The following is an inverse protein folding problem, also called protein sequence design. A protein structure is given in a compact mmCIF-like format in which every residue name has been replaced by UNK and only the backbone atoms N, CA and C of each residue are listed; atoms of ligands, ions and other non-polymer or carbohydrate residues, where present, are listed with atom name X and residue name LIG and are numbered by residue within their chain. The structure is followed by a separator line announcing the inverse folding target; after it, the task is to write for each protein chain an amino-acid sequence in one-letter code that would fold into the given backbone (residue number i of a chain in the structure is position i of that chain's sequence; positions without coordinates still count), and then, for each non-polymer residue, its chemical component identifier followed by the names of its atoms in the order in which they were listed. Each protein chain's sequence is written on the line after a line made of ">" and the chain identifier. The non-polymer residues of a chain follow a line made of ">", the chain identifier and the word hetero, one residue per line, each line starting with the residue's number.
data_IF_041931161204
#
_entry.id   IF_041931161204
#
_cell.length_a   1.000
_cell.length_b   1.000
_cell.length_c   1.000
_cell.angle_alpha   90.00
_cell.angle_beta   90.00
_cell.angle_gamma   90.00
#
_symmetry.space_group_name_H-M   'P 1'
#
loop_
_entity.id
_entity.type
_entity.pdbx_description
1 polymer ?
#
# COMPACT_ATOMS: atom_id res chain seq x y z
N UNK A 1 -38.00 -1.72 -18.81
CA UNK A 1 -37.88 -3.31 -17.64
C UNK A 1 -38.24 -3.94 -18.37
N UNK A 2 -39.93 -4.45 -18.15
CA UNK A 2 -40.37 -5.35 -18.88
C UNK A 2 -40.07 -6.37 -19.88
N UNK A 3 -40.02 -5.54 -21.56
CA UNK A 3 -39.17 -5.61 -22.53
C UNK A 3 -37.90 -6.49 -22.41
N UNK A 4 -37.04 -6.26 -22.03
CA UNK A 4 -35.62 -6.72 -21.53
C UNK A 4 -35.93 -8.15 -21.00
N UNK A 5 -37.01 -8.25 -20.06
CA UNK A 5 -36.22 -9.56 -19.14
C UNK A 5 -37.44 -10.23 -20.19
N UNK A 6 -38.52 -9.76 -20.94
CA UNK A 6 -39.09 -10.83 -21.65
C UNK A 6 -38.31 -10.91 -23.05
N UNK A 7 -37.48 -10.09 -23.77
CA UNK A 7 -36.53 -10.90 -24.44
C UNK A 7 -35.23 -11.70 -23.76
N UNK A 8 -34.94 -11.64 -22.85
CA UNK A 8 -34.25 -12.57 -22.02
C UNK A 8 -34.86 -14.30 -22.30
N UNK A 9 -36.12 -14.30 -21.94
CA UNK A 9 -36.68 -15.43 -21.93
C UNK A 9 -36.92 -16.17 -20.69
N UNK A 10 -36.62 -15.56 -19.51
CA UNK A 10 -36.71 -15.92 -18.56
C UNK A 10 -35.20 -16.60 -18.01
N UNK A 11 -34.26 -16.48 -18.59
CA UNK A 11 -33.00 -16.87 -18.47
C UNK A 11 -32.64 -15.84 -17.64
N UNK A 12 -31.18 -16.34 -16.85
CA UNK A 12 -30.04 -14.95 -16.23
C UNK A 12 -29.38 -14.41 -16.54
N UNK A 13 -29.23 -13.35 -16.72
CA UNK A 13 -28.22 -12.31 -17.52
C UNK A 13 -27.34 -12.06 -16.58
N UNK A 14 -25.93 -12.07 -17.32
CA UNK A 14 -24.85 -11.67 -17.14
C UNK A 14 -24.43 -10.84 -18.02
N UNK A 15 -23.78 -9.40 -17.26
CA UNK A 15 -23.59 -8.04 -17.92
C UNK A 15 -22.32 -7.71 -17.68
N UNK A 16 -21.75 -7.60 -18.42
CA UNK A 16 -20.40 -7.33 -18.89
C UNK A 16 -20.60 -5.30 -19.65
N UNK A 17 -19.83 -4.56 -19.29
CA UNK A 17 -19.49 -3.24 -19.73
C UNK A 17 -17.91 -2.92 -20.31
N UNK A 18 -17.10 -3.25 -21.31
CA UNK A 18 -15.98 -2.63 -21.21
C UNK A 18 -15.38 -2.22 -22.42
N UNK A 19 -14.41 -1.18 -22.44
CA UNK A 19 -13.51 -0.97 -23.79
C UNK A 19 -12.73 -2.35 -23.73
N UNK A 20 -12.86 -2.34 -25.20
CA UNK A 20 -12.27 -3.19 -26.12
C UNK A 20 -10.76 -3.22 -26.33
N UNK A 21 -10.24 -3.54 -25.08
CA UNK A 21 -9.14 -3.31 -24.77
C UNK A 21 -8.05 -4.51 -23.94
N UNK A 22 -6.45 -4.88 -23.69
CA UNK A 22 -6.22 -5.87 -23.47
C UNK A 22 -6.14 -5.85 -22.18
N UNK A 23 -6.65 -4.90 -21.14
CA UNK A 23 -6.29 -4.52 -19.88
C UNK A 23 -7.91 -4.86 -19.17
N UNK A 24 -8.90 -4.47 -20.12
CA UNK A 24 -10.03 -4.91 -19.82
C UNK A 24 -10.58 -6.06 -19.68
N UNK A 25 -9.80 -7.09 -19.81
CA UNK A 25 -9.69 -8.34 -19.75
C UNK A 25 -10.99 -9.25 -20.49
N UNK A 26 -11.59 -9.15 -21.34
CA UNK A 26 -12.75 -9.40 -22.22
C UNK A 26 -12.52 -10.35 -22.81
N UNK A 27 -11.18 -11.21 -23.13
CA UNK A 27 -10.80 -12.26 -23.03
C UNK A 27 -10.84 -13.50 -22.32
N UNK A 28 -10.50 -12.49 -20.93
CA UNK A 28 -10.54 -13.60 -19.74
C UNK A 28 -11.98 -13.91 -19.44
N UNK A 29 -13.25 -13.08 -18.77
CA UNK A 29 -14.16 -13.00 -19.01
C UNK A 29 -14.86 -14.14 -19.90
N UNK A 30 -14.87 -14.44 -21.45
CA UNK A 30 -15.39 -15.02 -22.05
C UNK A 30 -14.62 -16.77 -22.09
N UNK A 31 -13.38 -16.67 -22.00
CA UNK A 31 -13.07 -17.71 -21.48
C UNK A 31 -13.51 -18.62 -20.31
N UNK A 32 -13.62 -17.56 -18.98
CA UNK A 32 -13.85 -17.83 -18.24
C UNK A 32 -15.58 -18.51 -18.13
N UNK A 33 -16.05 -17.80 -18.68
CA UNK A 33 -17.95 -18.42 -19.50
C UNK A 33 -17.81 -19.27 -20.12
N UNK A 34 -17.21 -19.72 -21.34
CA UNK A 34 -16.67 -20.70 -21.78
C UNK A 34 -17.11 -22.10 -20.62
N UNK A 35 -15.57 -21.75 -19.79
CA UNK A 35 -14.91 -22.84 -18.64
C UNK A 35 -16.33 -23.19 -17.63
N UNK A 36 -17.41 -22.35 -17.77
CA UNK A 36 -18.11 -22.19 -16.53
C UNK A 36 -19.65 -23.05 -17.56
N UNK A 37 -19.90 -22.74 -18.66
CA UNK A 37 -20.84 -23.51 -19.22
C UNK A 37 -20.49 -25.05 -19.54
N UNK A 38 -19.03 -25.73 -19.57
CA UNK A 38 -18.43 -26.37 -19.77
C UNK A 38 -18.36 -27.58 -18.15
N UNK A 39 -18.35 -26.56 -17.06
CA UNK A 39 -18.53 -27.32 -15.84
C UNK A 39 -19.75 -27.68 -15.55
N UNK A 40 -20.40 -26.61 -15.63
CA UNK A 40 -21.55 -26.56 -14.77
C UNK A 40 -22.69 -26.71 -16.02
N UNK A 41 -23.32 -28.19 -16.99
CA UNK A 41 -24.28 -28.40 -17.79
C UNK A 41 -25.87 -27.48 -17.41
N UNK A 42 -25.92 -28.01 -16.18
CA UNK A 42 -27.27 -27.17 -15.56
C UNK A 42 -27.54 -25.65 -16.05
N UNK A 43 -26.57 -24.96 -16.50
CA UNK A 43 -26.76 -23.85 -16.79
C UNK A 43 -26.70 -23.37 -17.93
N UNK A 44 -26.47 -24.32 -19.00
CA UNK A 44 -26.82 -24.56 -20.24
C UNK A 44 -28.28 -23.61 -21.10
N UNK A 45 -28.49 -23.30 -21.80
CA UNK A 45 -29.94 -22.81 -22.38
C UNK A 45 -30.72 -21.85 -20.87
N UNK A 46 -29.87 -21.34 -19.71
CA UNK A 46 -30.74 -20.73 -19.00
C UNK A 46 -29.58 -19.66 -18.32
N UNK A 47 -28.70 -19.37 -18.91
CA UNK A 47 -27.55 -18.18 -18.49
C UNK A 47 -27.40 -17.83 -20.14
N UNK A 48 -27.18 -16.23 -20.04
CA UNK A 48 -26.94 -14.98 -21.58
C UNK A 48 -26.10 -14.22 -20.84
N UNK A 49 -24.74 -14.33 -21.48
CA UNK A 49 -23.96 -13.28 -21.64
C UNK A 49 -24.32 -12.05 -22.25
N UNK A 50 -24.75 -10.83 -21.79
CA UNK A 50 -24.60 -9.61 -22.01
C UNK A 50 -23.52 -8.84 -22.51
N UNK A 51 -22.74 -8.61 -23.29
CA UNK A 51 -21.23 -8.05 -23.17
C UNK A 51 -21.56 -6.77 -24.28
N UNK A 52 -21.34 -5.60 -23.69
CA UNK A 52 -21.45 -4.56 -24.24
C UNK A 52 -19.71 -4.00 -24.61
N UNK A 53 -19.56 -3.44 -25.67
CA UNK A 53 -17.77 -3.03 -25.60
C UNK A 53 -17.89 -2.24 -26.93
N UNK A 54 -16.91 -0.80 -26.98
CA UNK A 54 -16.83 0.17 -27.70
C UNK A 54 -15.46 -0.07 -27.60
N UNK A 55 -14.72 0.52 -28.78
CA UNK A 55 -13.61 0.34 -29.29
C UNK A 55 -12.86 1.40 -28.09
N UNK A 56 -11.54 0.85 -27.86
CA UNK A 56 -10.72 2.19 -27.36
C UNK A 56 -9.78 2.86 -28.72
N UNK A 57 -9.20 3.79 -28.44
CA UNK A 57 -8.34 4.64 -29.59
C UNK A 57 -6.83 3.66 -29.47
N UNK A 58 -6.87 2.83 -28.41
CA UNK A 58 -5.64 1.52 -28.56
C UNK A 58 -6.12 0.07 -28.53
N UNK A 59 -7.44 0.26 -29.65
CA UNK A 59 -7.35 -1.31 -29.57
C UNK A 59 -6.88 -1.86 -30.63
N UNK A 60 -6.91 -3.37 -30.56
CA UNK A 60 -5.90 -4.03 -31.52
C UNK A 60 -6.88 -4.60 -32.56
N UNK A 61 -6.98 -4.58 -33.68
CA UNK A 61 -7.93 -6.01 -34.70
C UNK A 61 -7.19 -6.95 -34.10
N UNK A 62 -6.39 -7.71 -33.18
CA UNK A 62 -5.90 -8.88 -32.91
C UNK A 62 -6.95 -9.29 -31.98
N UNK A 63 -7.25 -8.13 -31.16
CA UNK A 63 -7.98 -8.63 -30.06
C UNK A 63 -9.43 -8.20 -30.45
N UNK A 64 -10.21 -7.55 -31.78
CA UNK A 64 -11.22 -7.76 -32.27
C UNK A 64 -12.12 -9.41 -32.78
N UNK A 65 -10.13 -9.85 -33.23
CA UNK A 65 -10.61 -10.91 -34.09
C UNK A 65 -10.31 -12.42 -32.76
N UNK A 66 -9.78 -12.46 -31.49
CA UNK A 66 -9.76 -13.25 -30.82
C UNK A 66 -11.27 -13.47 -29.75
N UNK A 67 -11.41 -12.27 -29.61
CA UNK A 67 -12.69 -11.87 -29.02
C UNK A 67 -14.08 -12.10 -29.64
N UNK A 68 -14.03 -11.94 -31.06
CA UNK A 68 -14.84 -12.52 -31.87
C UNK A 68 -14.91 -14.51 -31.97
N UNK A 69 -13.86 -15.00 -32.41
CA UNK A 69 -13.51 -16.15 -32.58
C UNK A 69 -13.85 -16.97 -31.04
N UNK A 70 -13.54 -16.71 -29.89
CA UNK A 70 -14.31 -17.10 -28.81
C UNK A 70 -15.90 -17.13 -28.45
N UNK A 71 -16.41 -16.10 -29.35
CA UNK A 71 -17.91 -16.01 -29.01
C UNK A 71 -18.32 -16.65 -30.18
N UNK A 72 -17.74 -16.65 -31.16
CA UNK A 72 -18.06 -17.72 -32.61
C UNK A 72 -18.42 -18.92 -32.09
N UNK A 73 -17.43 -19.05 -31.43
CA UNK A 73 -16.89 -20.84 -30.95
C UNK A 73 -17.98 -21.34 -29.75
N UNK A 74 -18.23 -20.47 -28.45
CA UNK A 74 -19.04 -21.00 -27.37
C UNK A 74 -20.48 -21.05 -28.22
N UNK A 75 -20.83 -19.75 -28.65
CA UNK A 75 -22.41 -19.94 -29.54
C UNK A 75 -22.28 -21.29 -30.79
N UNK A 76 -21.96 -21.29 -31.20
CA UNK A 76 -21.62 -22.89 -32.13
C UNK A 76 -21.42 -23.68 -30.95
N UNK A 77 -21.12 -23.81 -29.69
CA UNK A 77 -20.70 -25.01 -28.96
C UNK A 77 -22.24 -25.59 -27.87
N UNK A 78 -23.09 -24.35 -27.47
CA UNK A 78 -23.85 -24.60 -26.92
C UNK A 78 -24.73 -23.84 -27.11
N UNK A 79 -25.07 -22.29 -27.90
CA UNK A 79 -26.19 -22.26 -28.91
C UNK A 79 -27.24 -23.06 -29.57
N UNK A 80 -28.60 -22.45 -29.44
CA UNK A 80 -29.25 -23.35 -29.97
C UNK A 80 -30.09 -21.97 -30.95
N UNK A 81 -31.40 -22.64 -32.29
CA UNK A 81 -31.82 -21.53 -32.99
C UNK A 81 -32.63 -20.31 -32.21
N UNK A 82 -33.45 -20.56 -30.78
CA UNK A 82 -33.55 -19.86 -30.25
C UNK A 82 -33.25 -19.09 -29.02
N UNK A 83 -31.33 -19.61 -28.81
CA UNK A 83 -30.55 -19.14 -27.64
C UNK A 83 -28.92 -18.71 -28.33
N UNK A 84 -28.55 -17.96 -28.07
CA UNK A 84 -27.15 -16.94 -27.73
C UNK A 84 -26.56 -17.38 -26.65
N UNK A 85 -25.96 -18.25 -26.28
CA UNK A 85 -25.23 -18.21 -24.75
C UNK A 85 -24.48 -16.27 -24.75
N UNK A 86 -23.78 -16.17 -25.61
CA UNK A 86 -23.03 -14.79 -25.56
C UNK A 86 -23.86 -14.22 -26.39
N UNK A 87 -24.10 -12.47 -26.20
CA UNK A 87 -24.50 -11.77 -26.70
C UNK A 87 -23.53 -10.45 -26.82
N UNK A 88 -23.02 -10.16 -27.92
CA UNK A 88 -22.19 -9.22 -28.16
C UNK A 88 -22.85 -7.96 -28.68
N UNK A 89 -22.70 -6.63 -28.36
CA UNK A 89 -22.97 -5.43 -28.61
C UNK A 89 -21.48 -4.66 -28.86
N UNK A 90 -21.35 -4.19 -30.20
CA UNK A 90 -20.05 -3.33 -30.65
C UNK A 90 -21.15 -1.57 -31.02
N UNK A 91 -21.37 -1.10 -30.04
CA UNK A 91 -22.06 -0.11 -30.06
C UNK A 91 -22.06 0.59 -28.71
N UNK A 92 -22.03 2.27 -28.83
CA UNK A 92 -22.67 2.92 -27.87
C UNK A 92 -24.06 2.87 -27.02
N UNK A 93 -24.18 2.85 -26.12
CA UNK A 93 -25.70 2.64 -25.79
C UNK A 93 -26.05 3.43 -24.84
N UNK A 94 -27.24 3.79 -24.83
CA UNK A 94 -28.04 5.68 -24.53
C UNK A 94 -27.93 5.11 -22.67
N UNK A 95 -27.62 6.39 -22.17
CA UNK A 95 -27.45 6.37 -20.69
C UNK A 95 -28.81 5.61 -19.77
N UNK A 96 -30.07 5.67 -20.52
CA UNK A 96 -31.03 5.10 -19.92
C UNK A 96 -30.94 3.58 -20.30
N UNK A 97 -30.45 2.76 -21.58
CA UNK A 97 -30.93 1.79 -21.72
C UNK A 97 -29.34 0.84 -20.71
N UNK A 98 -28.60 1.71 -20.69
CA UNK A 98 -27.68 1.40 -19.62
C UNK A 98 -27.94 0.96 -18.69
N UNK A 99 -28.06 1.87 -17.94
CA UNK A 99 -28.91 2.05 -16.36
C UNK A 99 -30.09 0.76 -16.34
N UNK A 100 -30.74 1.16 -17.20
CA UNK A 100 -31.96 -0.51 -17.78
C UNK A 100 -31.21 -1.52 -17.35
N UNK A 101 -30.33 -2.30 -18.39
CA UNK A 101 -29.18 -3.10 -18.39
C UNK A 101 -28.58 -3.48 -17.13
N UNK A 102 -27.89 -2.32 -16.40
CA UNK A 102 -27.40 -2.67 -14.88
C UNK A 102 -28.45 -3.11 -14.14
N UNK A 103 -29.71 -2.94 -14.12
CA UNK A 103 -30.81 -2.77 -12.88
C UNK A 103 -31.60 -4.22 -13.71
N UNK A 104 -31.68 -4.87 -14.51
CA UNK A 104 -32.19 -5.87 -15.08
C UNK A 104 -31.10 -7.28 -15.05
N UNK A 105 -29.51 -7.25 -14.80
CA UNK A 105 -28.46 -7.96 -14.81
C UNK A 105 -28.89 -8.71 -13.51
N UNK A 106 -28.23 -10.47 -13.17
CA UNK A 106 -28.81 -11.14 -12.41
C UNK A 106 -27.09 -11.18 -11.38
N UNK A 107 -26.52 -10.97 -12.75
CA UNK A 107 -25.02 -10.54 -11.93
C UNK A 107 -24.16 -9.81 -12.73
N UNK A 108 -23.11 -9.22 -12.00
CA UNK A 108 -22.41 -8.33 -13.24
C UNK A 108 -21.09 -8.86 -12.82
N UNK A 109 -20.33 -9.26 -14.14
CA UNK A 109 -18.78 -9.83 -14.49
C UNK A 109 -17.81 -8.88 -14.63
N UNK A 110 -17.19 -8.39 -14.40
CA UNK A 110 -15.98 -7.38 -14.23
C UNK A 110 -14.55 -8.22 -13.89
N UNK A 111 -13.91 -7.90 -15.09
CA UNK A 111 -12.38 -8.88 -15.01
C UNK A 111 -11.77 -8.31 -15.79
N UNK A 112 -11.15 -7.04 -14.88
CA UNK A 112 -10.10 -6.54 -15.48
C UNK A 112 -8.73 -7.18 -15.16
N UNK A 113 -7.80 -7.39 -16.13
CA UNK A 113 -6.21 -7.23 -16.17
C UNK A 113 -5.49 -6.63 -14.74
N UNK A 114 -5.92 -5.41 -15.31
CA UNK A 114 -5.29 -4.16 -14.28
C UNK A 114 -6.36 -2.80 -14.72
N UNK A 115 -6.63 -2.36 -14.16
CA UNK A 115 -7.49 -0.98 -14.02
C UNK A 115 -7.36 -0.47 -12.52
N UNK A 116 -7.26 0.72 -12.96
CA UNK A 116 -7.24 2.11 -11.41
C UNK A 116 -8.74 2.25 -10.67
N UNK A 117 -9.40 2.24 -11.58
CA UNK A 117 -11.26 2.14 -10.63
C UNK A 117 -11.91 2.06 -11.89
N UNK A 118 -12.76 1.10 -11.65
CA UNK A 118 -13.62 0.35 -12.37
C UNK A 118 -15.42 1.12 -11.81
N UNK A 119 -15.41 1.75 -12.91
CA UNK A 119 -17.14 2.91 -12.65
C UNK A 119 -18.25 1.70 -12.67
N UNK A 120 -17.94 1.32 -13.72
CA UNK A 120 -19.29 -0.01 -13.90
C UNK A 120 -19.88 -0.90 -12.77
N UNK A 121 -18.87 -0.91 -12.08
CA UNK A 121 -18.88 -1.87 -10.87
C UNK A 121 -19.63 -0.61 -9.90
N UNK A 122 -19.05 0.70 -9.56
CA UNK A 122 -20.10 1.39 -8.57
C UNK A 122 -21.42 1.66 -9.08
N UNK A 123 -21.32 1.62 -10.26
CA UNK A 123 -22.84 2.45 -11.01
C UNK A 123 -23.73 0.74 -10.99
N UNK A 124 -23.50 -0.26 -11.17
CA UNK A 124 -24.09 -1.36 -10.81
C UNK A 124 -24.49 -1.48 -9.30
N UNK A 125 -23.84 -1.16 -8.34
CA UNK A 125 -23.83 -1.81 -6.55
C UNK A 125 -25.49 -0.58 -7.00
N UNK A 126 -25.03 0.50 -6.99
CA UNK A 126 -26.18 1.85 -6.90
C UNK A 126 -27.54 0.97 -7.48
N UNK A 127 -27.26 0.64 -9.24
CA UNK A 127 -28.51 0.66 -9.67
C UNK A 127 -29.06 -0.94 -9.06
N UNK A 128 -27.84 -1.43 -7.94
CA UNK A 128 -28.82 -2.90 -7.55
C UNK A 128 -29.58 -2.94 -6.44
N UNK A 129 -29.49 -1.41 -5.76
CA UNK A 129 -30.09 -1.23 -4.79
C UNK A 129 -31.70 -2.09 -4.15
N UNK A 130 -32.01 -2.49 -5.19
CA UNK A 130 -33.52 -2.79 -5.12
C UNK A 130 -33.64 -4.24 -5.41
N UNK A 131 -32.59 -5.01 -6.25
CA UNK A 131 -32.54 -6.63 -6.85
C UNK A 131 -31.66 -7.63 -6.14
N UNK A 132 -30.29 -6.82 -5.28
CA UNK A 132 -29.49 -7.40 -4.89
C UNK A 132 -28.91 -8.34 -5.51
N UNK A 133 -28.28 -8.26 -6.89
CA UNK A 133 -27.97 -8.87 -7.63
C UNK A 133 -26.08 -8.81 -7.02
N UNK A 134 -25.55 -9.74 -6.88
CA UNK A 134 -24.40 -10.13 -7.40
C UNK A 134 -23.06 -9.30 -8.05
N UNK A 135 -22.28 -8.57 -7.49
CA UNK A 135 -20.67 -8.42 -8.31
C UNK A 135 -19.78 -9.27 -8.36
N UNK A 136 -19.08 -9.95 -9.20
CA UNK A 136 -17.95 -10.37 -9.27
C UNK A 136 -16.97 -9.76 -9.56
N UNK A 137 -15.74 -9.04 -8.67
CA UNK A 137 -15.31 -7.94 -9.96
C UNK A 137 -13.33 -8.31 -9.61
N UNK A 138 -12.75 -8.48 -10.76
CA UNK A 138 -11.21 -9.07 -10.35
C UNK A 138 -10.79 -8.53 -9.39
N UNK A 139 -9.52 -8.91 -8.74
CA UNK A 139 -8.50 -8.40 -7.50
C UNK A 139 -7.71 -7.46 -7.77
N UNK A 140 -7.31 -7.39 -9.18
CA UNK A 140 -6.31 -6.09 -9.47
C UNK A 140 -6.85 -4.91 -10.55
N UNK A 141 -8.64 -4.80 -10.09
CA UNK A 141 -9.37 -3.68 -9.84
C UNK A 141 -8.72 -2.84 -8.78
N UNK A 142 -8.56 -1.66 -9.02
CA UNK A 142 -8.08 -0.35 -7.62
C UNK A 142 -9.92 -0.46 -7.00
N UNK A 143 -10.88 -0.63 -7.75
CA UNK A 143 -12.20 -0.39 -7.16
C UNK A 143 -12.22 -1.68 -5.58
N UNK A 144 -11.31 -2.84 -5.91
CA UNK A 144 -11.67 -3.52 -4.37
C UNK A 144 -10.96 -2.80 -3.44
N UNK A 145 -10.46 -1.96 -3.51
CA UNK A 145 -9.65 -1.15 -2.31
C UNK A 145 -11.11 -0.35 -1.74
N UNK A 146 -12.64 -0.17 -2.03
CA UNK A 146 -13.48 0.86 -1.77
C UNK A 146 -14.03 -0.05 -1.57
N UNK A 147 -14.38 -1.01 -2.45
CA UNK A 147 -15.44 -2.29 -2.03
C UNK A 147 -14.97 -3.96 -1.87
N UNK A 148 -13.79 -3.68 -0.49
CA UNK A 148 -13.62 -4.97 -0.25
C UNK A 148 -14.24 -5.95 0.01
N UNK A 149 -15.49 -6.16 0.61
CA UNK A 149 -16.22 -7.13 0.67
C UNK A 149 -17.34 -7.68 -0.81
N UNK A 150 -16.52 -7.09 -1.97
CA UNK A 150 -17.40 -7.86 -3.21
C UNK A 150 -16.49 -9.14 -3.29
N UNK A 151 -17.31 -9.81 -4.41
CA UNK A 151 -16.54 -10.92 -4.72
C UNK A 151 -15.80 -11.09 -5.45
N UNK A 152 -14.31 -11.31 -5.19
CA UNK A 152 -12.85 -11.09 -5.79
C UNK A 152 -12.72 -12.32 -6.31
N UNK A 153 -12.26 -12.11 -8.08
CA UNK A 153 -11.71 -13.26 -8.84
C UNK A 153 -10.31 -12.98 -9.29
N UNK A 154 -8.91 -13.90 -9.52
CA UNK A 154 -8.24 -13.69 -10.20
C UNK A 154 -8.62 -14.02 -11.88
N UNK A 155 -8.92 -12.87 -12.63
CA UNK A 155 -9.35 -12.89 -14.32
C UNK A 155 -8.16 -14.11 -15.04
N UNK A 156 -7.25 -14.35 -14.38
CA UNK A 156 -6.34 -15.78 -15.29
C UNK A 156 -6.66 -16.96 -14.76
N UNK A 157 -7.24 -17.20 -13.95
CA UNK A 157 -7.97 -18.49 -13.02
C UNK A 157 -9.15 -18.63 -13.85
N UNK A 158 -9.58 -19.33 -15.28
CA UNK A 158 -10.56 -19.16 -15.88
C UNK A 158 -11.77 -19.95 -15.30
N UNK A 159 -11.10 -20.97 -14.19
CA UNK A 159 -11.66 -22.07 -13.08
C UNK A 159 -12.51 -21.37 -12.45
N UNK A 160 -11.42 -20.84 -11.71
CA UNK A 160 -11.58 -19.65 -10.36
C UNK A 160 -12.99 -19.02 -10.63
N UNK A 161 -12.96 -18.41 -11.94
CA UNK A 161 -14.38 -17.37 -12.46
C UNK A 161 -15.12 -18.67 -12.73
N UNK A 162 -15.06 -18.78 -13.04
CA UNK A 162 -16.06 -20.12 -13.42
C UNK A 162 -17.29 -20.51 -12.45
N UNK A 163 -15.87 -21.14 -11.42
CA UNK A 163 -16.55 -21.40 -9.66
C UNK A 163 -17.51 -20.14 -8.88
N UNK A 164 -17.00 -18.72 -9.31
CA UNK A 164 -17.38 -17.90 -8.77
C UNK A 164 -18.99 -17.40 -9.38
N UNK A 165 -19.01 -17.50 -10.56
CA UNK A 165 -20.49 -17.27 -11.47
C UNK A 165 -21.35 -18.38 -11.13
N UNK A 166 -21.10 -19.15 -10.78
CA UNK A 166 -21.78 -20.61 -10.06
C UNK A 166 -22.12 -20.16 -8.49
N UNK A 167 -21.54 -19.77 -7.75
CA UNK A 167 -21.87 -19.49 -6.62
C UNK A 167 -22.66 -18.51 -6.27
N UNK A 168 -22.33 -17.14 -7.33
CA UNK A 168 -23.01 -15.97 -7.03
C UNK A 168 -24.49 -16.01 -7.41
N UNK A 169 -24.98 -16.41 -8.62
CA UNK A 169 -25.70 -17.04 -8.93
C UNK A 169 -26.68 -18.21 -8.56
N UNK A 170 -25.97 -19.07 -7.30
CA UNK A 170 -26.66 -19.74 -6.57
C UNK A 170 -26.82 -19.02 -5.30
N UNK A 171 -26.55 -17.72 -4.72
CA UNK A 171 -26.45 -16.68 -3.79
C UNK A 171 -28.15 -17.13 -3.05
N UNK A 172 -27.93 -17.47 -1.60
CA UNK A 172 -29.20 -17.01 -1.36
C UNK A 172 -30.01 -15.33 -1.26
N UNK A 173 -31.07 -15.41 -1.23
CA UNK A 173 -31.65 -14.51 -1.42
C UNK A 173 -31.37 -13.31 -0.06
N UNK A 174 -30.98 -14.01 0.89
CA UNK A 174 -30.56 -13.55 2.60
C UNK A 174 -29.32 -12.56 2.38
N UNK A 175 -28.29 -13.43 1.72
CA UNK A 175 -26.51 -13.31 1.55
C UNK A 175 -26.90 -12.28 0.68
N UNK A 176 -27.40 -12.16 -0.63
CA UNK A 176 -27.57 -10.98 -1.56
C UNK A 176 -27.89 -9.94 -1.27
N UNK A 177 -28.77 -9.58 -0.55
CA UNK A 177 -29.59 -8.78 0.38
C UNK A 177 -28.03 -7.90 1.17
N UNK A 178 -27.61 -8.89 2.22
CA UNK A 178 -26.20 -8.67 3.26
C UNK A 178 -25.24 -8.19 2.21
N UNK A 179 -24.86 -8.56 1.49
CA UNK A 179 -23.76 -8.51 0.43
C UNK A 179 -23.70 -6.80 -0.39
N UNK A 180 -25.21 -6.94 -0.91
CA UNK A 180 -25.37 -5.25 -1.23
C UNK A 180 -25.72 -4.09 -0.49
N UNK A 181 -25.75 -4.33 0.71
CA UNK A 181 -25.79 -3.58 1.66
C UNK A 181 -24.99 -3.05 2.12
N UNK A 182 -23.91 -3.97 2.53
CA UNK A 182 -22.51 -3.84 2.59
C UNK A 182 -21.68 -3.06 1.53
N UNK A 183 -22.15 -3.47 0.47
CA UNK A 183 -21.80 -2.90 -0.96
C UNK A 183 -21.97 -1.70 -1.04
N UNK A 184 -23.67 -1.04 -0.79
CA UNK A 184 -23.98 0.14 -1.45
C UNK A 184 -23.99 0.62 -0.44
N UNK A 185 -23.47 0.62 0.67
CA UNK A 185 -23.03 2.10 2.21
C UNK A 185 -21.46 1.89 1.77
N UNK A 186 -20.55 1.35 1.80
CA UNK A 186 -19.12 1.24 0.95
C UNK A 186 -19.19 2.70 0.04
N UNK A 187 -19.68 2.22 -1.07
CA UNK A 187 -20.47 3.20 -2.42
C UNK A 187 -20.47 4.63 -2.20
N UNK A 188 -21.99 4.65 -1.23
CA UNK A 188 -22.31 5.54 -0.89
C UNK A 188 -21.87 6.73 -0.15
N UNK A 189 -20.80 6.27 0.94
CA UNK A 189 -19.87 7.28 1.42
C UNK A 189 -18.99 7.80 0.91
N UNK A 190 -18.34 7.25 -0.57
CA UNK A 190 -17.15 7.99 -0.88
C UNK A 190 -17.99 8.68 -2.03
N UNK A 191 -18.67 9.35 -2.14
CA UNK A 191 -19.35 10.22 -3.66
C UNK A 191 -18.09 11.18 -4.23
N UNK A 192 -18.61 11.10 -5.70
CA UNK A 192 -17.80 12.24 -6.61
C UNK A 192 -17.50 13.72 -6.09
N UNK A 193 -18.35 14.12 -4.84
CA UNK A 193 -18.65 15.25 -4.23
C UNK A 193 -17.19 15.48 -3.03
N UNK A 194 -17.47 14.27 -2.70
CA UNK A 194 -16.54 14.67 -0.91
C UNK A 194 -15.30 14.10 -1.74
N UNK A 195 -14.81 13.02 -2.38
CA UNK A 195 -13.93 13.15 -3.45
C UNK A 195 -12.70 14.41 -3.88
N UNK A 196 -13.97 14.95 -4.47
CA UNK A 196 -13.56 16.44 -5.09
C UNK A 196 -13.07 17.36 -4.05
N UNK A 197 -13.68 17.55 -3.19
CA UNK A 197 -13.66 18.39 -2.02
C UNK A 197 -11.86 18.04 -0.96
N UNK A 198 -12.03 16.71 -0.81
CA UNK A 198 -10.95 16.14 -0.19
C UNK A 198 -9.75 16.66 -1.02
N UNK A 199 -9.73 16.06 -2.22
CA UNK A 199 -8.72 16.81 -3.31
C UNK A 199 -8.01 17.90 -3.19
N UNK A 200 -9.18 19.13 -3.05
CA UNK A 200 -8.91 20.49 -3.37
C UNK A 200 -8.11 20.37 -2.41
N UNK A 201 -9.12 20.45 -1.27
CA UNK A 201 -8.45 20.61 0.65
C UNK A 201 -6.96 20.37 0.65
N UNK A 202 -6.78 19.03 0.51
CA UNK A 202 -5.15 18.82 0.23
C UNK A 202 -4.70 19.14 -0.40
N UNK A 203 -5.03 20.02 -1.93
CA UNK A 203 -3.85 20.84 -2.54
C UNK A 203 -3.67 21.81 -2.36
N UNK A 204 -5.09 22.57 -1.83
CA UNK A 204 -4.83 23.84 -0.82
C UNK A 204 -4.07 23.94 0.83
N UNK A 205 -4.06 22.73 1.11
CA UNK A 205 -3.10 22.91 2.24
C UNK A 205 -1.78 22.61 2.05
N UNK A 206 -1.18 22.10 0.82
CA UNK A 206 -0.09 21.31 0.26
C UNK A 206 0.46 22.81 -0.39
N UNK A 207 -0.16 23.69 -0.64
CA UNK A 207 0.30 24.91 -1.30
C UNK A 207 0.45 26.09 -0.18
N UNK A 208 -0.16 26.05 0.96
CA UNK A 208 -0.60 27.29 1.82
C UNK A 208 1.11 26.22 2.88
N UNK A 209 1.22 25.00 3.31
CA UNK A 209 1.85 24.65 3.55
C UNK A 209 3.32 24.55 2.99
N UNK A 210 3.89 24.59 2.13
CA UNK A 210 4.82 24.83 0.59
C UNK A 210 5.60 26.47 0.96
N UNK A 211 4.87 27.46 2.41
CA UNK A 211 5.47 28.35 2.59
C UNK A 211 7.25 27.83 3.54
N UNK A 212 6.53 26.49 4.11
CA UNK A 212 7.43 25.95 4.87
C UNK A 212 8.40 25.26 4.17
N UNK A 213 8.42 25.12 3.26
CA UNK A 213 10.08 24.89 2.64
C UNK A 213 10.53 26.08 2.78
N UNK A 214 11.28 26.29 4.05
CA UNK A 214 12.34 27.14 4.04
C UNK A 214 13.54 26.32 3.42
N UNK A 215 13.78 26.67 2.34
CA UNK A 215 15.04 26.09 1.48
C UNK A 215 15.74 26.86 2.95
N UNK A 216 16.48 25.44 3.24
CA UNK A 216 17.83 25.78 4.37
C UNK A 216 18.66 26.62 3.61
N UNK A 217 18.89 28.17 4.10
CA UNK A 217 20.00 28.84 3.63
C UNK A 217 20.76 28.32 3.46
N UNK A 218 22.02 29.03 2.30
CA UNK A 218 23.12 28.80 2.04
C UNK A 218 24.11 29.01 3.06
N UNK A 219 25.05 28.16 4.10
CA UNK A 219 25.77 28.48 4.64
C UNK A 219 26.72 29.96 4.72
N UNK A 220 26.39 30.61 5.36
CA UNK A 220 27.03 32.03 5.53
C UNK A 220 28.55 31.77 5.64
N UNK A 221 29.59 31.15 5.64
CA UNK A 221 30.78 30.97 5.83
C UNK A 221 31.55 32.25 6.59
N UNK A 222 31.41 33.43 5.77
CA UNK A 222 32.32 34.71 6.91
C UNK A 222 31.49 34.32 7.85
N UNK A 223 30.18 34.98 8.26
CA UNK A 223 29.26 34.69 9.35
C UNK A 223 29.72 33.79 10.11
N UNK A 224 29.99 32.80 9.92
CA UNK A 224 29.85 31.54 10.98
C UNK A 224 31.63 31.74 11.30
N UNK A 225 32.69 32.02 10.84
CA UNK A 225 33.74 32.09 11.03
C UNK A 225 33.75 33.25 12.23
N UNK A 226 33.49 34.54 11.95
CA UNK A 226 33.33 35.70 12.55
C UNK A 226 32.65 35.19 14.18
N UNK A 227 31.52 34.39 14.23
CA UNK A 227 30.62 33.91 15.11
C UNK A 227 31.13 32.48 15.99
N UNK A 228 32.05 31.71 15.09
CA UNK A 228 32.95 30.89 15.94
C UNK A 228 33.66 31.71 16.77
N UNK A 229 35.04 32.57 15.84
CA UNK A 229 35.80 33.25 16.71
C UNK A 229 35.70 33.76 18.04
N UNK A 230 34.54 34.63 17.75
CA UNK A 230 34.30 35.42 19.70
C UNK A 230 33.35 34.01 20.21
N UNK A 231 32.56 33.38 19.84
CA UNK A 231 31.66 32.52 20.67
C UNK A 231 32.72 32.02 22.21
N UNK A 232 32.32 31.82 22.90
CA UNK A 232 32.98 31.22 24.17
C UNK A 232 32.92 29.88 24.62
N UNK A 233 31.48 29.35 23.93
CA UNK A 233 31.38 27.92 23.88
C UNK A 233 30.87 27.78 22.93
N UNK A 234 31.00 26.72 21.86
CA UNK A 234 30.18 26.10 20.25
C UNK A 234 29.58 24.85 20.44
N UNK A 235 28.11 24.84 20.12
CA UNK A 235 27.90 23.32 20.36
C UNK A 235 27.67 22.79 18.74
N UNK A 236 27.92 21.88 18.64
CA UNK A 236 28.03 21.18 17.08
C UNK A 236 27.02 19.65 17.49
N UNK A 237 26.08 20.10 16.61
CA UNK A 237 24.81 18.72 16.17
C UNK A 237 25.11 18.29 15.34
N UNK A 238 25.92 17.17 14.54
CA UNK A 238 26.28 15.97 13.80
C UNK A 238 25.03 15.04 13.64
N UNK A 239 24.25 14.77 12.66
CA UNK A 239 23.60 13.62 12.35
C UNK A 239 24.51 12.39 11.60
N UNK A 240 24.26 11.37 11.67
CA UNK A 240 25.23 10.34 11.94
C UNK A 240 25.11 9.55 10.20
N UNK A 241 24.30 9.14 10.37
CA UNK A 241 23.58 8.56 8.63
C UNK A 241 23.14 9.96 7.79
N UNK A 242 23.86 10.08 6.77
CA UNK A 242 23.66 10.67 5.39
C UNK A 242 24.63 12.36 6.07
N UNK A 243 24.63 12.40 6.80
CA UNK A 243 25.67 13.71 7.14
C UNK A 243 27.30 13.56 7.28
N UNK A 244 27.50 12.19 8.44
CA UNK A 244 28.93 12.33 8.61
C UNK A 244 29.27 10.80 8.40
N UNK A 245 28.57 9.55 7.73
CA UNK A 245 28.32 8.19 6.85
C UNK A 245 27.02 8.71 5.69
N UNK A 246 27.39 8.03 4.41
CA UNK A 246 26.94 7.99 3.31
C UNK A 246 25.44 6.87 4.06
N UNK A 247 24.18 7.40 3.39
CA UNK A 247 22.99 6.22 4.00
C UNK A 247 23.60 4.98 2.72
N UNK A 248 23.80 3.59 3.47
CA UNK A 248 23.78 2.38 2.57
C UNK A 248 22.97 1.91 2.71
N UNK A 249 23.07 0.70 2.35
CA UNK A 249 21.45 -0.44 2.20
C UNK A 249 21.75 -1.44 3.10
N UNK A 250 23.12 -1.75 3.53
CA UNK A 250 23.30 -2.85 5.00
C UNK A 250 23.47 -1.52 6.04
N UNK A 251 23.16 -1.57 7.13
CA UNK A 251 22.73 -0.27 7.76
C UNK A 251 24.41 -0.87 8.63
N UNK A 252 24.60 -2.13 9.01
CA UNK A 252 26.00 -2.37 9.42
C UNK A 252 26.98 -2.24 8.90
N UNK A 253 26.86 -1.63 7.73
CA UNK A 253 28.00 -0.89 7.11
C UNK A 253 28.35 0.80 6.82
N UNK A 254 27.48 1.10 7.45
CA UNK A 254 27.58 2.58 7.51
C UNK A 254 29.28 3.06 8.78
N UNK A 255 29.68 2.97 7.98
CA UNK A 255 31.23 2.95 9.22
C UNK A 255 31.97 4.57 8.70
N UNK A 256 32.86 5.00 9.63
CA UNK A 256 33.23 6.69 9.73
C UNK A 256 34.13 6.12 8.80
N UNK A 257 34.99 6.96 8.31
CA UNK A 257 36.57 7.22 7.48
C UNK A 257 37.28 7.77 8.19
N UNK A 258 38.52 7.18 7.89
CA UNK A 258 39.61 7.86 8.57
C UNK A 258 40.15 9.43 8.42
N UNK A 259 39.35 10.08 7.59
CA UNK A 259 39.54 11.30 7.15
C UNK A 259 38.32 11.95 8.17
N UNK A 260 36.97 11.65 8.14
CA UNK A 260 36.03 11.85 9.05
C UNK A 260 36.74 11.67 10.33
N UNK A 261 37.10 11.02 11.30
CA UNK A 261 38.15 10.75 12.21
C UNK A 261 38.58 11.44 12.84
N UNK A 262 39.65 12.24 11.82
CA UNK A 262 40.88 13.21 12.08
C UNK A 262 40.28 14.01 12.08
N UNK A 263 39.33 14.69 11.16
CA UNK A 263 38.75 15.68 11.28
C UNK A 263 37.57 16.11 12.46
N UNK A 264 37.37 15.14 13.41
CA UNK A 264 36.40 14.92 14.67
C UNK A 264 37.36 15.07 15.68
N UNK A 265 38.44 14.95 15.50
CA UNK A 265 39.62 14.53 16.30
C UNK A 265 40.24 16.44 17.08
N UNK A 266 40.19 16.81 15.64
CA UNK A 266 40.81 17.85 15.48
C UNK A 266 39.74 19.31 16.13
N UNK A 267 38.18 18.79 15.87
CA UNK A 267 37.56 19.67 16.25
C UNK A 267 37.23 19.66 18.10
N UNK A 268 37.42 17.92 18.77
CA UNK A 268 37.20 17.88 19.75
C UNK A 268 38.68 18.77 20.92
N UNK A 269 39.68 18.92 20.11
CA UNK A 269 40.97 19.34 21.15
C UNK A 269 40.51 20.42 21.35
N UNK A 270 39.52 21.72 20.45
CA UNK A 270 39.10 22.67 20.99
C UNK A 270 38.26 22.78 22.01
N UNK A 271 38.92 22.94 23.63
CA UNK A 271 37.73 22.66 24.39
C UNK A 271 36.44 23.57 24.35
N UNK A 272 36.09 24.87 23.98
CA UNK A 272 35.49 25.67 23.54
C UNK A 272 34.46 24.65 22.81
N UNK A 273 34.55 23.78 22.14
CA UNK A 273 33.59 23.32 21.51
C UNK A 273 33.32 21.67 21.99
N UNK A 274 31.65 21.78 22.10
CA UNK A 274 30.98 20.61 22.23
C UNK A 274 30.22 20.41 21.38
N UNK A 275 30.74 18.54 21.06
CA UNK A 275 29.98 18.17 20.13
C UNK A 275 29.21 16.42 20.30
N UNK A 276 27.99 16.94 19.33
CA UNK A 276 27.11 15.83 20.08
C UNK A 276 27.02 14.78 18.61
N UNK A 277 26.53 13.53 18.70
CA UNK A 277 26.41 12.86 17.37
C UNK A 277 25.21 12.53 17.54
N UNK A 278 24.06 12.52 16.24
CA UNK A 278 22.70 12.33 17.07
C UNK A 278 22.68 11.73 16.22
N UNK A 279 22.35 9.78 16.45
CA UNK A 279 21.66 8.81 15.43
C UNK A 279 20.64 7.81 15.50
N UNK A 280 20.04 7.27 14.68
CA UNK A 280 18.94 6.03 14.20
C UNK A 280 19.66 4.87 15.13
N UNK A 281 20.55 4.75 15.16
CA UNK A 281 21.97 3.77 15.61
C UNK A 281 21.35 3.41 17.00
N UNK A 282 21.77 2.38 17.57
CA UNK A 282 21.99 1.65 18.63
C UNK A 282 23.09 1.92 19.67
N UNK A 283 23.04 2.06 20.83
CA UNK A 283 24.27 2.07 21.63
C UNK A 283 25.70 1.83 21.27
N UNK A 284 25.66 0.32 21.05
CA UNK A 284 26.54 -0.59 20.67
C UNK A 284 27.35 -0.46 19.41
N UNK A 285 26.67 0.16 18.86
CA UNK A 285 27.21 0.42 17.43
C UNK A 285 27.65 1.75 17.78
N UNK A 286 27.35 2.96 18.15
CA UNK A 286 27.35 4.19 18.34
C UNK A 286 29.05 3.91 19.52
N UNK A 287 29.06 3.05 20.27
CA UNK A 287 30.08 2.85 21.24
C UNK A 287 31.42 2.45 20.65
N UNK A 288 31.18 1.37 19.65
CA UNK A 288 32.31 0.71 18.75
C UNK A 288 32.55 1.39 17.84
N UNK A 289 32.20 2.69 16.92
CA UNK A 289 32.83 3.07 16.24
C UNK A 289 33.19 4.60 16.63
N UNK A 290 32.49 5.36 17.43
CA UNK A 290 32.83 6.76 17.94
C UNK A 290 32.77 6.70 19.29
N UNK A 291 32.18 6.10 20.08
CA UNK A 291 32.37 6.42 21.89
C UNK A 291 33.93 5.74 22.54
N UNK A 292 34.17 4.57 21.77
CA UNK A 292 35.71 3.91 22.07
C UNK A 292 36.87 5.16 22.06
N UNK A 293 36.52 5.38 20.51
CA UNK A 293 37.85 6.27 19.86
C UNK A 293 38.03 7.24 20.57
N UNK A 294 36.87 8.46 21.41
CA UNK A 294 36.94 9.32 21.41
C UNK A 294 36.56 9.32 23.24
N UNK A 295 36.72 8.47 24.06
CA UNK A 295 36.56 8.06 25.43
C UNK A 295 35.79 9.12 26.28
N UNK A 296 34.77 9.60 25.99
CA UNK A 296 34.00 10.39 26.30
C UNK A 296 33.96 11.79 26.06
N UNK A 297 34.85 12.09 25.27
CA UNK A 297 34.72 13.39 24.95
C UNK A 297 33.86 14.06 23.94
N UNK A 298 32.35 13.09 23.22
CA UNK A 298 31.91 13.51 22.45
C UNK A 298 30.24 13.00 22.95
N UNK A 299 29.38 13.59 22.88
CA UNK A 299 28.09 13.44 23.45
C UNK A 299 27.73 12.64 22.41
N UNK A 300 26.77 11.67 23.08
CA UNK A 300 26.25 10.54 21.79
C UNK A 300 25.01 9.98 22.42
N UNK A 301 23.78 10.41 20.88
CA UNK A 301 22.46 10.35 21.42
C UNK A 301 21.78 9.00 20.16
N UNK A 302 21.64 7.81 20.95
CA UNK A 302 21.14 7.01 20.12
C UNK A 302 19.63 6.72 19.95
N UNK A 303 19.03 6.07 19.18
CA UNK A 303 18.13 5.31 18.96
C UNK A 303 16.91 6.82 18.74
N UNK A 304 17.14 7.89 17.89
CA UNK A 304 16.76 9.29 18.03
C UNK A 304 16.50 9.73 18.89
N UNK A 305 17.81 9.85 19.99
CA UNK A 305 17.47 10.73 21.61
C UNK A 305 16.96 9.91 22.25
N UNK A 306 16.44 8.15 22.57
CA UNK A 306 16.18 7.96 23.69
C UNK A 306 17.26 7.80 24.65
N UNK A 307 18.14 7.44 24.13
CA UNK A 307 19.61 6.98 24.58
C UNK A 307 20.69 8.02 24.68
N UNK A 308 21.34 8.62 25.58
CA UNK A 308 21.98 9.66 25.94
C UNK A 308 23.36 9.18 26.52
N UNK A 309 24.24 9.76 26.22
CA UNK A 309 25.94 9.32 26.83
C UNK A 309 26.33 10.88 26.40
N UNK A 310 26.66 11.56 27.92
CA UNK A 310 27.30 12.80 28.21
C UNK A 310 28.68 13.00 27.88
N UNK A 311 29.05 14.21 28.05
CA UNK A 311 30.31 14.51 27.33
C UNK A 311 31.41 14.71 28.70
N UNK A 312 32.31 14.25 29.17
CA UNK A 312 33.00 13.77 30.14
C UNK A 312 34.40 15.42 29.81
N UNK A 313 34.19 16.35 31.03
CA UNK A 313 35.30 17.54 30.78
C UNK A 313 36.05 17.13 31.40
N UNK A 314 36.01 16.62 32.79
CA UNK A 314 37.20 16.29 33.20
C UNK A 314 37.99 14.92 33.46
N UNK A 315 39.37 15.14 33.18
CA UNK A 315 40.41 13.88 33.12
C UNK A 315 40.41 13.17 34.70
N UNK A 316 39.61 13.88 35.76
CA UNK A 316 39.96 13.28 37.30
C UNK A 316 38.79 13.13 38.01
N UNK A 317 37.80 13.33 37.52
CA UNK A 317 36.28 13.39 38.43
C UNK A 317 35.70 12.05 38.05
N UNK A 318 36.10 10.66 38.41
CA UNK A 318 35.14 9.81 38.79
C UNK A 318 34.32 10.09 39.79
N UNK A 319 33.14 10.30 39.10
CA UNK A 319 31.69 10.43 39.84
C UNK A 319 31.88 8.88 40.43
N UNK A 320 32.12 8.44 41.73
CA UNK A 320 31.89 7.37 42.36
C UNK A 320 30.36 7.18 42.10
N UNK A 321 29.83 6.30 41.31
CA UNK A 321 28.58 5.81 41.83
C UNK A 321 28.59 4.66 42.47
N UNK A 322 28.69 4.51 43.54
CA UNK A 322 29.20 3.70 44.62
C UNK A 322 28.86 2.25 44.37
N UNK A 323 30.37 1.82 44.52
CA UNK A 323 30.30 0.36 44.59
C UNK A 323 28.97 -0.49 45.07
N UNK A 324 28.36 -1.46 44.37
CA UNK A 324 27.76 -2.53 44.84
C UNK A 324 26.88 -3.41 43.77
N UNK A 325 27.70 -3.89 42.27
CA UNK A 325 27.33 -4.77 41.72
C UNK A 325 28.36 -5.16 40.89
N UNK A 326 29.50 -6.15 41.50
CA UNK A 326 30.53 -7.39 40.57
C UNK A 326 29.34 -7.72 39.08
N UNK A 327 29.50 -6.59 38.17
CA UNK A 327 29.60 -7.50 36.96
C UNK A 327 30.16 -6.44 35.75
N UNK A 328 30.90 -6.74 34.47
CA UNK A 328 31.16 -6.04 33.48
C UNK A 328 30.60 -5.46 32.80
N UNK A 329 30.15 -4.37 33.47
CA UNK A 329 28.71 -3.55 31.68
C UNK A 329 29.23 -2.43 31.74
N UNK A 330 29.87 -2.12 30.45
CA UNK A 330 29.99 -0.47 29.91
C UNK A 330 28.67 0.14 29.60
N UNK A 331 27.41 -0.32 29.96
CA UNK A 331 26.70 0.27 29.99
C UNK A 331 25.95 1.37 30.94
N UNK A 332 27.00 1.71 32.11
CA UNK A 332 26.69 2.74 33.02
C UNK A 332 26.49 3.99 32.87
N UNK A 333 27.32 4.10 31.57
CA UNK A 333 27.32 5.93 31.12
C UNK A 333 26.26 6.43 30.26
N UNK A 334 24.92 5.53 30.04
CA UNK A 334 24.22 5.54 28.71
C UNK A 334 22.88 6.24 29.81
N UNK A 335 22.43 7.58 29.84
CA UNK A 335 21.11 8.03 30.26
C UNK A 335 19.92 7.48 29.19
N UNK A 336 19.34 6.49 30.05
CA UNK A 336 17.51 6.13 29.01
C UNK A 336 16.88 7.07 29.52
N UNK A 337 16.36 7.67 28.70
CA UNK A 337 14.93 8.76 28.60
C UNK A 337 13.49 8.25 27.91
N UNK A 338 13.85 6.79 27.60
CA UNK A 338 13.14 6.04 27.06
C UNK A 338 12.03 4.49 28.45
N UNK A 339 12.92 5.36 29.30
CA UNK A 339 12.86 3.98 30.71
C UNK A 339 11.15 4.06 31.37
N UNK A 340 10.71 5.43 31.35
CA UNK A 340 9.69 5.60 31.63
C UNK A 340 7.81 5.45 30.59
N UNK A 341 8.61 5.26 29.41
CA UNK A 341 7.50 4.69 28.45
C UNK A 341 7.14 3.32 28.34
N UNK A 342 5.62 2.63 28.64
CA UNK A 342 5.54 1.48 28.45
C UNK A 342 5.83 1.14 27.25
N UNK A 343 6.82 -0.04 26.37
CA UNK A 343 6.75 -0.66 25.25
C UNK A 343 6.01 -1.96 25.05
N UNK A 344 4.97 -2.48 25.67
CA UNK A 344 4.09 -3.47 25.59
C UNK A 344 3.75 -3.04 23.73
N UNK A 345 3.31 -2.04 23.49
CA UNK A 345 2.92 -1.90 22.24
C UNK A 345 3.84 -2.62 20.75
N UNK A 346 5.16 -2.71 21.19
CA UNK A 346 6.13 -3.55 20.62
C UNK A 346 5.43 -4.82 20.29
N UNK A 347 5.42 -5.63 20.79
CA UNK A 347 4.52 -6.96 20.50
C UNK A 347 3.59 -6.92 19.56
N UNK A 348 2.52 -5.96 19.48
CA UNK A 348 1.69 -5.93 18.71
C UNK A 348 1.85 -5.63 17.38
N UNK A 349 2.76 -4.52 17.16
CA UNK A 349 3.54 -4.35 15.88
C UNK A 349 4.62 -5.42 15.38
N UNK A 350 5.22 -6.19 16.18
CA UNK A 350 5.69 -7.53 15.59
C UNK A 350 5.04 -8.04 14.98
N UNK A 351 3.91 -8.51 15.49
CA UNK A 351 3.05 -9.31 15.09
C UNK A 351 2.38 -8.89 13.67
N UNK A 352 2.27 -7.89 13.44
CA UNK A 352 1.92 -7.23 12.06
C UNK A 352 2.91 -6.84 11.23
N UNK A 353 4.45 -7.38 11.83
CA UNK A 353 5.35 -6.80 10.84
C UNK A 353 5.88 -8.19 10.40
N UNK A 354 5.63 -9.35 11.15
CA UNK A 354 5.63 -10.54 11.09
C UNK A 354 5.29 -10.78 9.58
N UNK A 355 3.85 -10.90 9.79
CA UNK A 355 2.47 -11.17 8.67
C UNK A 355 3.25 -10.70 7.98
N UNK A 356 3.67 -9.41 7.58
CA UNK A 356 4.20 -8.76 6.31
C UNK A 356 5.71 -9.73 5.56
N UNK A 357 6.46 -9.54 7.11
CA UNK A 357 7.93 -9.90 6.70
C UNK A 357 7.49 -11.58 5.85
N UNK A 358 6.89 -12.72 6.16
CA UNK A 358 6.76 -13.50 5.62
C UNK A 358 6.32 -13.91 4.39
N UNK A 359 5.04 -12.69 3.75
CA UNK A 359 4.85 -12.27 2.35
C UNK A 359 5.68 -11.35 1.69
N UNK A 360 6.69 -11.07 2.20
CA UNK A 360 7.60 -10.19 1.30
C UNK A 360 9.02 -10.65 1.35
N UNK A 361 9.65 -11.54 0.41
CA UNK A 361 10.96 -12.08 0.44
C UNK A 361 11.99 -10.91 0.22
N UNK A 362 13.27 -10.95 1.13
CA UNK A 362 14.22 -10.07 1.34
C UNK A 362 13.71 -9.17 2.02
N UNK A 363 12.52 -9.20 2.74
CA UNK A 363 12.02 -7.86 3.69
C UNK A 363 12.70 -8.92 5.38
N UNK A 364 12.62 -8.01 6.49
CA UNK A 364 13.14 -8.51 7.79
C UNK A 364 12.89 -7.46 8.66
N UNK A 365 12.98 -7.95 9.80
CA UNK A 365 12.12 -6.84 11.06
C UNK A 365 13.58 -6.63 11.74
N UNK A 366 13.72 -5.55 12.04
CA UNK A 366 15.17 -4.88 13.36
C UNK A 366 13.97 -4.58 14.73
N UNK A 367 14.66 -4.92 15.77
CA UNK A 367 14.14 -4.92 16.92
C UNK A 367 15.03 -4.27 17.34
N UNK A 368 14.78 -2.73 18.30
CA UNK A 368 15.35 -1.80 18.80
C UNK A 368 15.13 -1.90 20.28
N UNK A 369 15.71 -1.13 21.02
CA UNK A 369 15.61 -1.43 23.06
C UNK A 369 13.80 -0.39 22.55
N UNK A 370 13.75 0.73 21.77
CA UNK A 370 12.40 1.87 22.03
C UNK A 370 11.78 1.80 20.29
N UNK A 371 12.32 1.25 19.53
CA UNK A 371 11.43 1.00 18.29
C UNK A 371 11.71 -0.49 17.82
N UNK A 372 10.39 -0.68 16.87
CA UNK A 372 10.68 -1.82 15.72
C UNK A 372 10.78 -1.14 14.12
N UNK A 373 11.47 -1.63 13.22
CA UNK A 373 11.77 -0.99 12.14
C UNK A 373 11.29 -2.21 11.47
N UNK A 374 10.31 -1.96 10.44
CA UNK A 374 10.61 -3.02 9.18
C UNK A 374 11.16 -2.59 7.79
N UNK A 375 12.08 -3.59 7.65
CA UNK A 375 12.98 -3.41 6.28
C UNK A 375 12.53 -4.33 5.31
N UNK A 376 12.17 -3.61 4.24
CA UNK A 376 12.00 -4.10 2.60
C UNK A 376 12.37 -3.83 1.54
N UNK A 377 13.79 -3.14 1.55
CA UNK A 377 14.74 -2.55 0.60
C UNK A 377 15.12 -3.58 0.02
N UNK A 378 15.34 -4.91 0.35
CA UNK A 378 16.11 -6.26 -0.25
C UNK A 378 15.10 -6.75 -1.11
N UNK A 379 13.96 -6.48 -1.07
CA UNK A 379 12.57 -6.73 -1.81
C UNK A 379 12.56 -6.55 -3.16
N UNK A 380 11.49 -7.09 -4.07
CA UNK A 380 11.30 -6.49 -5.31
C UNK A 380 10.47 -4.57 -4.81
N UNK A 381 11.10 -3.74 -5.76
CA UNK A 381 10.64 -2.39 -5.12
C UNK A 381 9.38 -2.13 -5.68
N UNK A 382 8.32 -2.86 -6.17
CA UNK A 382 7.07 -2.55 -6.58
C UNK A 382 6.25 -3.38 -5.31
N UNK A 383 6.66 -4.09 -5.50
CA UNK A 383 5.90 -5.38 -4.33
C UNK A 383 6.57 -4.88 -2.60
N UNK A 384 7.55 -3.86 -2.69
CA UNK A 384 7.76 -3.80 -1.33
C UNK A 384 7.16 -2.65 -0.73
N UNK A 385 6.99 -1.86 -2.41
CA UNK A 385 6.25 -0.58 -2.16
C UNK A 385 4.82 -1.10 -1.35
N UNK A 386 4.33 -1.64 -2.14
CA UNK A 386 2.70 -2.26 -2.18
C UNK A 386 2.40 -2.93 -0.44
N UNK A 387 2.97 -3.32 -0.36
CA UNK A 387 3.27 -4.68 0.76
C UNK A 387 3.54 -3.35 2.00
N UNK A 388 4.49 -2.42 2.13
CA UNK A 388 4.46 -1.65 3.06
C UNK A 388 3.48 -0.38 2.90
N UNK A 389 3.21 -0.06 1.87
CA UNK A 389 1.11 0.78 2.43
C UNK A 389 0.66 -0.14 2.95
N UNK A 390 0.55 -1.26 2.31
CA UNK A 390 -0.65 -2.31 3.46
C UNK A 390 0.00 -1.93 4.68
N UNK A 391 0.70 -2.53 5.27
CA UNK A 391 1.47 -2.24 6.65
C UNK A 391 1.36 -1.47 7.39
N UNK A 392 1.12 -0.17 6.31
CA UNK A 392 0.92 0.77 7.52
C UNK A 392 -0.24 1.14 7.91
N UNK A 393 -1.48 0.84 6.39
CA UNK A 393 -3.00 0.64 6.88
C UNK A 393 -3.16 0.14 8.27
N UNK A 394 -2.85 -1.01 8.43
CA UNK A 394 -2.95 -2.01 9.78
C UNK A 394 -2.37 -1.60 10.94
N UNK A 395 -1.00 -0.51 11.32
CA UNK A 395 -0.22 -0.20 11.80
C UNK A 395 -1.46 1.48 12.19
N UNK A 396 -1.90 2.14 11.72
CA UNK A 396 -2.85 3.40 12.02
C UNK A 396 -4.14 2.48 12.69
N UNK A 397 -4.35 1.22 13.00
CA UNK A 397 -5.24 0.81 13.70
C UNK A 397 -4.92 0.56 14.88
N UNK A 398 -3.41 0.31 14.72
CA UNK A 398 -3.24 0.22 16.42
C UNK A 398 -2.75 1.44 17.42
N UNK A 399 -3.05 2.52 16.47
CA UNK A 399 -2.60 3.76 17.56
C UNK A 399 -4.36 4.08 17.69
N UNK A 400 -4.96 4.05 17.37
CA UNK A 400 -6.55 4.10 17.60
C UNK A 400 -7.65 3.31 19.06
#
# INVERSE_FOLDING_TARGET
>A
MKSLKELSGFRKIIIGRDRLDTVRGVVQKLQAFDMFLDMYPEWRDKVVLIQVSFKSHYHSKKLDKEVSEIISNVNGKYGTFDYSPIQHYQMRIEKDEYLALLRVADLCLLTPVRDGMNTTALEYIICQKESSSPLIISEFSGSTTVIPDSIQVNPWDSVGVSNAINEALLLPNERKIDLEHRLYASVSKNTIQDWTINYLQELINTVSNNNSLHSTPYLNRPLLFRNYEVARKRLFLFDYDGTLTPIVRDPSAAIPSSKLLDLLSRLIQDKKNEIWIISGRDQDFLEKWIGSKFKNKVGLSAEHGCFMKLINHDDENKVEITENNSNNDTKKDWINLAEKFDMNWQKEVEEIFQYYTERTPGSFIEKKKVAVTWHYRKSDPDFGLFQAAKCLILLIKVKS
#
